data_IF_059948255014
#
_entry.id   IF_059948255014
#
_cell.length_a   1.000
_cell.length_b   1.000
_cell.length_c   1.000
_cell.angle_alpha   90.00
_cell.angle_beta   90.00
_cell.angle_gamma   90.00
#
_symmetry.space_group_name_H-M   'P 1'
#
loop_
_entity.id
_entity.type
_entity.pdbx_description
1 polymer ?
#
# COMPACT_ATOMS: atom_id res chain seq x y z
N UNK A 1 -19.03 15.97 -7.59
CA UNK A 1 -19.55 16.37 -6.21
C UNK A 1 -20.49 17.14 -6.93
N UNK A 2 -22.05 16.95 -6.32
CA UNK A 2 -22.78 17.70 -6.80
C UNK A 2 -22.84 18.92 -5.95
N UNK A 3 -23.51 19.86 -7.12
CA UNK A 3 -23.39 21.04 -6.94
C UNK A 3 -25.05 21.85 -7.06
N UNK A 4 -25.97 20.94 -7.31
CA UNK A 4 -27.10 22.09 -7.12
C UNK A 4 -27.68 22.31 -6.05
N UNK A 5 -29.14 23.47 -5.81
CA UNK A 5 -29.46 24.05 -4.80
C UNK A 5 -29.96 23.40 -3.78
N UNK A 6 -29.86 21.28 -3.82
CA UNK A 6 -30.36 21.07 -2.68
C UNK A 6 -29.03 20.69 -1.47
N UNK A 7 -28.02 20.74 -2.20
CA UNK A 7 -26.43 20.63 -2.01
C UNK A 7 -26.31 21.70 -0.66
N UNK A 8 -26.80 22.72 -1.15
CA UNK A 8 -26.47 24.44 -0.04
C UNK A 8 -26.37 24.11 1.21
N UNK A 9 -27.03 23.46 1.92
CA UNK A 9 -26.95 23.15 3.57
C UNK A 9 -25.67 21.99 3.64
N UNK A 10 -25.27 21.34 2.89
CA UNK A 10 -24.48 20.63 3.13
C UNK A 10 -23.24 20.95 2.37
N UNK A 11 -22.38 21.87 1.11
CA UNK A 11 -21.70 22.61 0.90
C UNK A 11 -20.49 23.66 1.63
N UNK A 12 -20.85 23.92 2.87
CA UNK A 12 -20.17 24.44 3.87
C UNK A 12 -19.32 23.13 4.15
N UNK A 13 -19.69 21.96 4.13
CA UNK A 13 -19.46 20.59 5.06
C UNK A 13 -18.02 19.78 4.17
N UNK A 14 -18.97 19.72 2.65
CA UNK A 14 -18.78 18.98 1.50
C UNK A 14 -17.45 19.59 1.46
N UNK A 15 -17.19 21.30 0.78
CA UNK A 15 -16.14 21.54 0.71
C UNK A 15 -15.44 21.42 1.79
N UNK A 16 -15.34 21.77 3.33
CA UNK A 16 -14.46 21.74 4.13
C UNK A 16 -13.58 20.16 4.15
N UNK A 17 -14.67 18.75 4.32
CA UNK A 17 -14.33 17.74 4.07
C UNK A 17 -13.20 17.11 2.90
N UNK A 18 -13.84 18.14 1.46
CA UNK A 18 -12.61 18.17 0.45
C UNK A 18 -11.65 18.95 0.73
N UNK A 19 -11.33 19.63 1.14
CA UNK A 19 -10.10 20.57 1.81
C UNK A 19 -9.33 19.85 2.88
N UNK A 20 -10.28 18.88 3.88
CA UNK A 20 -9.44 18.13 4.73
C UNK A 20 -8.63 17.66 4.31
N UNK A 21 -9.75 16.49 3.49
CA UNK A 21 -8.54 15.39 2.42
C UNK A 21 -7.93 15.78 1.51
N UNK A 22 -7.56 16.55 0.86
CA UNK A 22 -6.49 17.83 0.57
C UNK A 22 -5.47 17.66 1.11
N UNK A 23 -5.52 18.22 2.25
CA UNK A 23 -4.61 18.70 2.81
C UNK A 23 -3.97 17.49 3.70
N UNK A 24 -5.06 16.27 4.34
CA UNK A 24 -4.52 15.69 5.00
C UNK A 24 -3.93 14.28 3.90
N UNK A 25 -4.14 14.04 2.73
CA UNK A 25 -3.65 13.24 1.64
C UNK A 25 -2.35 13.90 1.60
N UNK A 26 -1.97 15.08 1.31
CA UNK A 26 -0.76 15.83 0.91
C UNK A 26 0.32 15.72 2.36
N UNK A 27 -0.10 15.81 3.67
CA UNK A 27 0.57 15.63 4.58
C UNK A 27 1.05 14.04 4.83
N UNK A 28 -0.52 12.80 4.70
CA UNK A 28 0.00 11.71 4.69
C UNK A 28 1.27 11.05 3.11
N UNK A 29 1.55 11.85 2.80
CA UNK A 29 2.43 11.65 1.80
C UNK A 29 3.58 11.97 1.20
N UNK A 30 3.76 12.98 2.49
CA UNK A 30 4.95 14.11 2.59
C UNK A 30 5.38 14.46 1.47
N UNK A 31 5.02 14.71 0.52
CA UNK A 31 5.85 15.00 -0.93
C UNK A 31 6.75 13.65 -1.35
N UNK A 32 7.31 12.73 -0.66
CA UNK A 32 7.43 10.94 -1.48
C UNK A 32 6.55 10.84 -2.60
N UNK A 33 5.15 11.00 -2.82
CA UNK A 33 4.31 10.25 -4.14
C UNK A 33 3.59 11.93 -4.40
N UNK A 34 3.97 11.90 -5.54
CA UNK A 34 3.24 12.86 -7.17
C UNK A 34 1.44 12.46 -6.90
N UNK A 35 0.82 13.01 -5.50
CA UNK A 35 -0.46 13.46 -5.74
C UNK A 35 -0.71 14.32 -6.76
N UNK A 36 -1.90 14.13 -7.04
CA UNK A 36 -2.07 14.70 -8.34
C UNK A 36 -4.15 14.87 -8.02
N UNK A 37 -4.65 15.99 -7.69
CA UNK A 37 -6.38 16.15 -7.65
C UNK A 37 -7.23 16.70 -8.83
N UNK A 38 -7.74 15.93 -9.01
CA UNK A 38 -9.01 16.29 -10.00
C UNK A 38 -10.57 16.66 -9.45
N UNK A 39 -11.00 17.88 -9.95
CA UNK A 39 -12.24 18.14 -9.57
C UNK A 39 -13.49 18.04 -10.29
N UNK A 40 -14.50 17.19 -9.97
CA UNK A 40 -15.54 17.22 -11.47
C UNK A 40 -16.86 17.95 -10.48
N UNK A 41 -17.79 18.96 -10.77
CA UNK A 41 -18.72 19.35 -10.28
C UNK A 41 -19.63 19.05 -11.33
N UNK A 42 -20.74 18.69 -10.70
CA UNK A 42 -22.12 18.51 -12.00
C UNK A 42 -23.26 19.22 -11.25
N UNK A 43 -24.62 19.16 -12.19
CA UNK A 43 -25.55 19.59 -12.06
C UNK A 43 -26.82 19.09 -12.54
N UNK A 44 -28.04 19.43 -12.79
CA UNK A 44 -28.96 19.11 -14.07
C UNK A 44 -28.39 19.51 -15.32
N UNK A 45 -29.26 19.03 -16.37
CA UNK A 45 -29.04 19.27 -18.09
C UNK A 45 -29.03 20.76 -18.20
N UNK A 46 -30.17 20.90 -17.32
CA UNK A 46 -30.81 22.54 -17.61
C UNK A 46 -30.11 23.47 -17.62
N UNK A 47 -28.71 23.12 -16.55
CA UNK A 47 -28.17 23.96 -15.88
C UNK A 47 -26.90 24.66 -16.87
N UNK A 48 -26.43 26.31 -16.79
CA UNK A 48 -25.41 26.57 -17.13
C UNK A 48 -24.60 27.22 -16.10
N UNK A 49 -22.99 26.11 -16.10
CA UNK A 49 -22.90 25.49 -16.82
C UNK A 49 -22.86 24.03 -15.71
N UNK A 50 -23.33 23.39 -16.15
CA UNK A 50 -24.40 21.77 -16.16
C UNK A 50 -22.98 21.41 -15.12
N UNK A 51 -21.79 20.83 -15.99
CA UNK A 51 -20.59 20.47 -15.76
C UNK A 51 -19.30 21.16 -15.61
N UNK A 52 -18.62 21.10 -14.78
CA UNK A 52 -17.47 21.90 -14.35
C UNK A 52 -16.60 20.81 -13.87
N UNK A 53 -15.03 21.51 -14.36
CA UNK A 53 -13.76 19.84 -13.73
C UNK A 53 -12.47 21.32 -13.93
N UNK A 54 -11.79 20.80 -13.21
CA UNK A 54 -10.19 21.07 -12.93
C UNK A 54 -9.61 19.33 -13.34
N UNK A 55 -8.70 19.13 -14.15
CA UNK A 55 -8.25 18.04 -14.54
C UNK A 55 -6.97 17.83 -13.54
N UNK A 56 -6.38 16.74 -13.63
CA UNK A 56 -5.61 16.11 -12.86
C UNK A 56 -4.08 17.42 -12.63
N UNK A 57 -4.36 18.12 -11.68
CA UNK A 57 -3.49 18.91 -11.38
C UNK A 57 -2.23 18.54 -10.12
N UNK A 58 -0.86 18.68 -9.96
CA UNK A 58 -0.58 18.75 -8.62
C UNK A 58 -0.18 19.53 -7.77
N UNK A 59 -0.58 21.12 -7.99
CA UNK A 59 -1.35 22.23 -7.58
C UNK A 59 -2.55 22.49 -6.69
N UNK A 60 -2.30 21.72 -5.06
CA UNK A 60 -2.99 21.49 -4.21
C UNK A 60 -3.67 23.06 -3.86
N UNK A 61 -2.93 24.08 -4.11
CA UNK A 61 -3.71 25.31 -4.10
C UNK A 61 -4.13 25.77 -5.25
N UNK A 62 -4.20 25.58 -6.44
CA UNK A 62 -5.24 25.41 -8.02
C UNK A 62 -6.59 24.86 -7.88
N UNK A 63 -6.17 23.40 -6.57
CA UNK A 63 -7.21 22.44 -7.09
C UNK A 63 -8.38 23.33 -5.14
N UNK A 64 -7.70 24.08 -4.85
CA UNK A 64 -8.37 24.46 -3.38
C UNK A 64 -8.93 25.58 -3.72
N UNK A 65 -8.31 26.59 -4.76
CA UNK A 65 -9.11 27.83 -5.69
C UNK A 65 -10.46 27.33 -6.35
N UNK A 66 -10.18 26.22 -7.08
CA UNK A 66 -11.39 25.84 -7.52
C UNK A 66 -12.66 25.29 -6.85
N UNK A 67 -12.53 24.65 -5.85
CA UNK A 67 -13.28 24.04 -4.99
C UNK A 67 -13.71 25.13 -4.38
N UNK A 68 -12.99 26.39 -3.75
CA UNK A 68 -14.00 27.65 -3.21
C UNK A 68 -14.58 28.40 -4.12
N UNK A 69 -14.79 28.09 -5.91
CA UNK A 69 -15.77 28.90 -6.51
C UNK A 69 -16.52 28.31 -6.94
N UNK A 70 -16.97 26.70 -6.47
CA UNK A 70 -18.55 26.15 -6.52
C UNK A 70 -19.59 26.50 -5.62
N UNK A 71 -20.40 26.61 -6.04
CA UNK A 71 -21.36 27.15 -4.85
C UNK A 71 -23.47 26.18 -5.54
N UNK A 72 -23.98 26.16 -4.54
CA UNK A 72 -25.05 25.46 -4.67
C UNK A 72 -25.95 26.53 -5.47
N UNK A 73 -26.33 25.74 -6.71
CA UNK A 73 -27.25 26.52 -7.31
C UNK A 73 -28.19 25.60 -8.96
N UNK A 74 -29.21 26.04 -8.94
CA UNK A 74 -30.02 25.22 -10.38
C UNK A 74 -29.97 24.02 -9.46
N UNK A 75 -30.32 23.39 -10.70
CA UNK A 75 -31.43 21.91 -10.32
C UNK A 75 -32.63 22.17 -10.81
N UNK A 76 -33.50 20.92 -11.13
CA UNK A 76 -34.88 20.86 -12.37
C UNK A 76 -35.79 20.47 -10.93
N UNK A 77 -35.76 18.93 -11.76
CA UNK A 77 -36.59 17.28 -10.71
C UNK A 77 -35.30 17.38 -9.94
N UNK A 78 -35.88 16.31 -8.94
CA UNK A 78 -35.23 15.70 -7.98
C UNK A 78 -33.75 14.75 -8.65
N UNK A 79 -33.58 14.22 -9.27
CA UNK A 79 -32.31 13.72 -9.92
C UNK A 79 -31.87 14.16 -10.63
N UNK A 80 -30.63 14.15 -10.85
CA UNK A 80 -29.76 15.14 -11.53
C UNK A 80 -28.39 14.32 -12.57
N UNK A 81 -27.39 15.25 -12.88
CA UNK A 81 -26.67 14.59 -14.16
C UNK A 81 -25.28 13.97 -13.47
N UNK A 82 -25.61 13.36 -12.20
CA UNK A 82 -24.94 12.27 -11.80
C UNK A 82 -23.93 11.13 -13.00
N UNK A 83 -24.65 11.08 -14.01
CA UNK A 83 -23.82 10.21 -14.79
C UNK A 83 -23.18 10.92 -15.56
N UNK A 84 -23.66 12.13 -16.29
CA UNK A 84 -22.53 12.86 -16.73
C UNK A 84 -21.38 13.55 -15.96
N UNK A 85 -21.43 13.51 -14.41
CA UNK A 85 -20.51 14.10 -13.84
C UNK A 85 -19.58 12.89 -13.74
N UNK A 86 -19.61 11.24 -13.83
CA UNK A 86 -19.65 10.19 -13.68
C UNK A 86 -18.36 10.60 -15.23
N UNK A 87 -19.02 10.55 -16.25
CA UNK A 87 -18.30 10.46 -17.69
C UNK A 87 -17.46 11.14 -17.53
N UNK A 88 -17.43 12.77 -16.99
CA UNK A 88 -16.53 13.74 -17.41
C UNK A 88 -15.27 13.16 -16.12
N UNK A 89 -15.59 12.48 -15.24
CA UNK A 89 -14.10 12.06 -14.21
C UNK A 89 -13.94 10.79 -14.83
N UNK A 90 -14.35 9.81 -15.45
CA UNK A 90 -13.82 8.42 -16.16
C UNK A 90 -12.81 8.86 -17.51
N UNK A 91 -13.06 10.43 -17.91
CA UNK A 91 -12.30 11.20 -19.62
C UNK A 91 -11.47 12.13 -18.26
N UNK A 92 -11.03 12.18 -17.00
CA UNK A 92 -9.98 13.27 -16.54
C UNK A 92 -8.28 12.48 -16.98
N UNK A 93 -7.60 12.86 -16.57
CA UNK A 93 -6.40 12.43 -17.20
C UNK A 93 -5.39 11.38 -15.80
N UNK A 94 -6.39 10.50 -15.83
CA UNK A 94 -5.51 9.36 -14.90
C UNK A 94 -4.21 8.74 -15.40
N UNK A 95 -3.15 8.65 -14.88
CA UNK A 95 -1.52 7.86 -14.81
C UNK A 95 -1.29 7.28 -13.68
N UNK A 96 -1.74 7.91 -12.52
CA UNK A 96 -1.05 6.71 -11.48
C UNK A 96 -1.93 5.30 -11.67
N UNK A 97 -1.01 4.50 -10.96
CA UNK A 97 -1.58 3.28 -10.58
C UNK A 97 -2.81 3.29 -9.70
N UNK A 98 -2.22 3.72 -8.51
CA UNK A 98 -3.41 4.05 -6.90
C UNK A 98 -4.36 5.07 -7.79
N UNK A 99 -5.74 5.09 -7.66
CA UNK A 99 -7.04 5.56 -8.15
C UNK A 99 -7.82 5.73 -7.30
N UNK A 100 -8.46 6.84 -6.80
CA UNK A 100 -9.36 7.18 -5.96
C UNK A 100 -10.74 7.87 -6.37
N UNK A 101 -11.45 7.82 -6.38
CA UNK A 101 -12.97 8.61 -6.52
C UNK A 101 -13.50 8.69 -5.29
N UNK A 102 -13.68 10.25 -4.89
CA UNK A 102 -14.64 10.56 -3.55
C UNK A 102 -15.88 11.53 -4.72
N UNK A 103 -17.07 10.97 -4.26
CA UNK A 103 -18.25 11.26 -5.07
C UNK A 103 -19.14 12.00 -4.02
N UNK A 104 -19.28 13.02 -3.80
CA UNK A 104 -20.36 13.67 -2.70
C UNK A 104 -21.76 14.01 -3.74
N UNK A 105 -22.94 13.46 -2.81
CA UNK A 105 -23.57 13.58 -4.12
C UNK A 105 -25.00 13.30 -2.51
N UNK A 106 -26.21 14.27 -2.96
CA UNK A 106 -27.44 14.11 -1.91
C UNK A 106 -28.27 13.55 -2.83
N UNK A 107 -28.55 13.75 -4.92
CA UNK A 107 -29.16 12.94 -5.13
C UNK A 107 -28.74 12.28 -6.03
N UNK A 108 -29.48 11.19 -6.71
CA UNK A 108 -29.33 10.14 -7.44
C UNK A 108 -29.30 10.76 -8.98
N UNK A 109 -28.90 10.23 -10.22
CA UNK A 109 -28.85 10.06 -11.44
C UNK A 109 -30.89 9.89 -12.19
N UNK A 110 -30.95 10.40 -13.16
CA UNK A 110 -31.91 10.29 -13.93
C UNK A 110 -32.09 8.58 -14.44
N UNK A 111 -33.10 8.53 -14.45
CA UNK A 111 -34.08 7.20 -14.50
C UNK A 111 -34.32 6.23 -13.69
N UNK A 112 -35.62 6.09 -13.47
CA UNK A 112 -36.08 5.45 -12.19
C UNK A 112 -35.93 4.43 -11.65
N UNK A 113 -34.84 3.28 -12.36
CA UNK A 113 -34.08 2.38 -11.20
C UNK A 113 -33.32 2.81 -10.13
N UNK A 114 -33.30 4.26 -10.27
CA UNK A 114 -31.94 4.92 -8.96
C UNK A 114 -32.98 5.44 -8.54
N UNK A 115 -34.73 5.87 -8.28
CA UNK A 115 -35.27 6.30 -7.34
C UNK A 115 -36.39 6.03 -7.32
N UNK A 116 -37.56 6.38 -6.34
CA UNK A 116 -38.62 5.69 -6.45
C UNK A 116 -39.70 7.00 -6.38
N UNK A 117 -38.78 8.63 -7.03
CA UNK A 117 -39.92 9.60 -7.01
C UNK A 117 -40.65 9.53 -8.40
N UNK A 118 -42.08 9.88 -8.78
CA UNK A 118 -42.42 10.43 -9.83
C UNK A 118 -42.24 11.38 -10.54
N UNK A 119 -41.52 12.30 -9.84
CA UNK A 119 -40.71 13.64 -10.59
C UNK A 119 -39.30 13.36 -10.67
N UNK A 120 -39.32 13.06 -12.32
CA UNK A 120 -38.18 12.52 -12.87
C UNK A 120 -38.10 13.22 -14.28
N UNK A 121 -37.79 14.28 -15.04
CA UNK A 121 -37.58 14.98 -16.31
C UNK A 121 -37.37 13.43 -17.63
N UNK A 122 -36.54 12.97 -17.02
CA UNK A 122 -35.65 11.83 -17.97
C UNK A 122 -36.10 10.30 -17.39
N UNK A 123 -37.23 9.34 -17.15
CA UNK A 123 -37.35 8.83 -16.06
C UNK A 123 -37.20 7.30 -16.98
N UNK A 124 -36.72 7.46 -18.10
CA UNK A 124 -35.91 6.11 -19.02
C UNK A 124 -34.81 6.05 -18.91
N UNK A 125 -33.85 4.91 -18.18
CA UNK A 125 -32.79 4.40 -18.38
C UNK A 125 -32.13 5.04 -19.85
N UNK A 126 -31.06 5.95 -19.55
CA UNK A 126 -30.64 6.66 -21.27
C UNK A 126 -30.97 7.38 -21.94
N UNK A 127 -32.62 8.01 -21.50
CA UNK A 127 -33.39 9.08 -21.99
C UNK A 127 -32.79 10.23 -21.51
N UNK A 128 -31.77 10.98 -21.08
CA UNK A 128 -31.40 11.63 -20.47
C UNK A 128 -30.72 12.33 -21.74
N UNK A 129 -30.10 13.71 -22.01
CA UNK A 129 -29.41 13.92 -23.09
C UNK A 129 -28.09 13.69 -24.03
N UNK A 130 -27.09 13.11 -22.86
CA UNK A 130 -25.99 12.15 -23.14
C UNK A 130 -26.50 10.80 -23.31
N UNK A 131 -27.40 10.36 -23.35
CA UNK A 131 -28.14 8.55 -23.27
C UNK A 131 -27.14 7.92 -23.10
N UNK A 132 -26.31 7.88 -21.86
CA UNK A 132 -25.73 7.29 -20.81
C UNK A 132 -26.42 6.46 -20.18
N UNK A 133 -25.83 5.23 -19.76
CA UNK A 133 -26.00 4.30 -18.86
C UNK A 133 -25.10 3.67 -17.86
N UNK A 134 -25.90 3.98 -16.78
CA UNK A 134 -24.35 3.81 -15.18
C UNK A 134 -23.67 1.83 -15.59
N UNK A 135 -24.23 1.11 -15.94
CA UNK A 135 -23.32 -0.20 -16.21
C UNK A 135 -22.32 0.17 -17.47
N UNK A 136 -22.16 0.46 -18.53
CA UNK A 136 -20.60 0.81 -19.20
C UNK A 136 -20.14 1.75 -18.38
N UNK A 137 -20.94 2.64 -17.56
CA UNK A 137 -19.55 3.74 -16.79
C UNK A 137 -19.32 3.29 -15.50
N UNK A 138 -19.73 2.23 -14.80
CA UNK A 138 -19.49 1.88 -13.53
C UNK A 138 -18.32 0.86 -14.09
N UNK A 139 -18.40 0.40 -15.33
CA UNK A 139 -17.82 -1.28 -15.69
C UNK A 139 -16.53 -0.29 -16.11
N UNK A 140 -16.64 0.94 -17.00
CA UNK A 140 -15.33 1.81 -16.72
C UNK A 140 -14.43 2.41 -16.10
N UNK A 141 -14.97 2.65 -14.88
CA UNK A 141 -14.67 2.74 -13.51
C UNK A 141 -13.66 1.78 -13.30
N UNK A 142 -14.30 0.57 -12.92
CA UNK A 142 -13.52 -0.75 -12.57
C UNK A 142 -12.05 -1.36 -13.70
N UNK A 143 -12.42 -0.89 -14.94
CA UNK A 143 -11.23 -1.26 -15.88
C UNK A 143 -10.35 -0.31 -15.77
N UNK A 144 -10.42 0.89 -15.52
CA UNK A 144 -9.62 1.84 -14.88
C UNK A 144 -9.25 1.52 -13.67
N UNK A 145 -9.95 0.60 -12.30
CA UNK A 145 -9.39 0.22 -11.10
C UNK A 145 -8.96 1.64 -10.48
N UNK A 146 -10.27 2.23 -10.56
CA UNK A 146 -10.95 3.27 -9.25
C UNK A 146 -11.29 2.98 -8.61
N UNK A 147 -10.86 2.97 -7.30
CA UNK A 147 -11.29 2.83 -6.04
C UNK A 147 -12.29 4.24 -5.62
N UNK A 148 -13.95 3.50 -5.14
CA UNK A 148 -14.82 4.41 -5.02
C UNK A 148 -15.60 4.61 -3.73
N UNK A 149 -15.55 5.85 -3.46
CA UNK A 149 -15.98 5.97 -2.11
C UNK A 149 -17.23 6.77 -2.55
N UNK A 150 -18.62 7.24 -1.77
CA UNK A 150 -19.65 7.52 -1.75
C UNK A 150 -19.87 8.03 -0.82
N UNK A 151 -19.63 9.65 -0.59
CA UNK A 151 -20.04 9.89 0.19
C UNK A 151 -21.67 11.24 0.11
N UNK A 152 -22.35 10.31 1.19
CA UNK A 152 -23.99 10.76 1.12
C UNK A 152 -24.76 11.26 1.89
N UNK A 153 -25.60 12.43 1.90
CA UNK A 153 -26.15 13.54 3.22
C UNK A 153 -27.17 12.74 3.50
N UNK A 154 -28.07 12.08 2.66
CA UNK A 154 -29.37 11.63 3.16
C UNK A 154 -29.75 10.49 2.46
N UNK A 155 -30.94 9.61 2.04
CA UNK A 155 -31.55 8.20 2.12
C UNK A 155 -31.76 8.15 0.68
N UNK A 156 -31.93 9.43 -0.49
CA UNK A 156 -32.72 9.72 -1.66
C UNK A 156 -31.28 9.10 -2.40
N UNK A 157 -29.93 8.63 -2.22
CA UNK A 157 -28.77 8.29 -2.98
C UNK A 157 -29.13 6.77 -2.47
N UNK A 158 -29.51 5.91 -2.28
CA UNK A 158 -29.78 4.78 -1.14
C UNK A 158 -29.73 3.68 -2.46
N UNK A 159 -30.51 3.43 -3.39
CA UNK A 159 -30.82 2.60 -4.36
C UNK A 159 -30.02 3.12 -5.44
N UNK A 160 -29.14 4.41 -5.77
CA UNK A 160 -28.13 4.42 -6.33
C UNK A 160 -27.10 3.82 -6.22
N UNK A 161 -26.62 3.80 -4.59
CA UNK A 161 -25.48 3.31 -3.74
C UNK A 161 -25.62 1.69 -4.34
N UNK A 162 -26.59 0.75 -4.08
CA UNK A 162 -26.93 -0.38 -4.06
C UNK A 162 -26.47 -1.16 -5.80
N UNK A 163 -27.35 0.25 -6.54
CA UNK A 163 -26.81 -0.40 -8.28
C UNK A 163 -25.28 -0.55 -8.06
N UNK A 164 -24.48 0.76 -8.08
CA UNK A 164 -23.91 1.05 -8.53
C UNK A 164 -22.48 -0.31 -7.68
N UNK A 165 -22.86 -0.68 -6.28
CA UNK A 165 -21.81 -1.50 -5.53
C UNK A 165 -22.66 -3.08 -6.41
N UNK A 166 -23.59 -3.25 -6.95
CA UNK A 166 -24.11 -4.12 -7.66
C UNK A 166 -23.06 -4.51 -8.68
N UNK A 167 -23.15 -3.19 -9.61
CA UNK A 167 -21.78 -3.61 -10.81
C UNK A 167 -20.88 -3.15 -10.28
N UNK A 168 -19.96 -2.89 -9.40
CA UNK A 168 -18.76 -2.87 -9.02
C UNK A 168 -18.15 -4.44 -8.37
N UNK A 169 -19.39 -4.97 -7.83
CA UNK A 169 -19.31 -6.51 -6.96
C UNK A 169 -18.76 -7.66 -7.12
N UNK A 170 -18.77 -8.07 -9.17
CA UNK A 170 -17.90 -8.63 -9.55
C UNK A 170 -16.06 -8.13 -9.97
N UNK A 171 -15.96 -7.19 -9.67
CA UNK A 171 -14.48 -6.71 -9.41
C UNK A 171 -13.90 -6.20 -8.34
N UNK A 172 -14.70 -6.13 -7.65
CA UNK A 172 -14.27 -5.21 -5.82
C UNK A 172 -13.56 -6.45 -5.27
N UNK A 173 -12.76 -6.45 -4.35
CA UNK A 173 -12.37 -7.32 -3.29
C UNK A 173 -13.55 -6.75 -1.76
N UNK A 174 -14.00 -5.59 -1.85
CA UNK A 174 -15.16 -5.14 -0.77
C UNK A 174 -15.85 -4.08 -1.37
N UNK A 175 -16.63 -4.48 -0.88
CA UNK A 175 -18.18 -3.58 -1.34
C UNK A 175 -18.81 -3.58 -0.22
N UNK A 176 -19.55 -2.41 0.24
CA UNK A 176 -20.24 -1.95 1.70
C UNK A 176 -20.90 -1.14 1.04
N UNK A 177 -22.08 -0.84 1.79
CA UNK A 177 -23.23 0.17 1.97
C UNK A 177 -23.33 0.62 3.27
N UNK A 178 -23.64 1.62 3.16
CA UNK A 178 -23.62 2.49 4.93
C UNK A 178 -24.83 1.85 5.65
N UNK A 179 -24.47 1.91 7.28
CA UNK A 179 -25.48 0.62 7.90
C UNK A 179 -26.83 1.39 7.86
N UNK A 180 -27.10 2.82 7.58
CA UNK A 180 -28.79 3.66 7.09
C UNK A 180 -29.14 3.20 5.68
N UNK A 181 -28.11 2.82 5.17
CA UNK A 181 -28.82 2.62 3.62
C UNK A 181 -29.93 1.36 3.60
N UNK A 182 -31.39 1.65 2.98
CA UNK A 182 -32.41 0.51 3.37
C UNK A 182 -31.98 -0.60 2.80
N UNK A 183 -30.91 -1.03 1.36
CA UNK A 183 -30.29 -1.57 0.83
C UNK A 183 -29.13 -2.61 1.56
N UNK A 184 -28.92 -1.80 3.24
CA UNK A 184 -27.67 -2.63 3.26
C UNK A 184 -27.79 -4.04 3.83
N UNK A 185 -29.10 -4.57 4.60
CA UNK A 185 -29.62 -5.96 4.48
C UNK A 185 -29.72 -6.79 3.70
N UNK A 186 -29.87 -6.55 2.47
CA UNK A 186 -30.07 -7.11 1.49
C UNK A 186 -28.86 -7.21 0.54
N UNK A 187 -28.10 -6.64 0.76
CA UNK A 187 -26.14 -6.57 0.45
C UNK A 187 -25.48 -7.31 1.20
N UNK A 188 -25.94 -7.93 2.35
CA UNK A 188 -25.47 -9.05 3.90
C UNK A 188 -25.48 -10.31 2.87
N UNK A 189 -26.90 -10.20 2.20
CA UNK A 189 -27.16 -11.90 2.31
C UNK A 189 -26.86 -12.78 1.07
N UNK A 190 -26.16 -11.60 -0.17
CA UNK A 190 -25.18 -12.15 -1.40
C UNK A 190 -24.18 -12.09 -1.18
N UNK A 191 -23.55 -12.49 -0.05
CA UNK A 191 -22.04 -12.00 0.56
C UNK A 191 -21.15 -13.50 0.63
N UNK A 192 -21.53 -14.96 0.58
CA UNK A 192 -20.68 -16.09 0.58
C UNK A 192 -20.05 -15.84 -0.45
N UNK A 193 -19.33 -15.08 -1.23
CA UNK A 193 -18.49 -15.43 -2.46
C UNK A 193 -17.25 -16.72 -1.88
N UNK A 194 -17.10 -18.16 -2.14
CA UNK A 194 -16.17 -18.44 -1.88
C UNK A 194 -14.98 -17.68 -2.86
N UNK A 195 -13.86 -17.75 -2.80
CA UNK A 195 -12.38 -17.16 -3.19
C UNK A 195 -12.02 -18.09 -4.28
N UNK A 196 -12.67 -18.05 -5.75
CA UNK A 196 -11.88 -17.84 -6.47
C UNK A 196 -10.57 -16.93 -7.03
N UNK A 197 -9.42 -17.75 -6.80
CA UNK A 197 -8.50 -16.91 -6.86
C UNK A 197 -8.53 -16.04 -8.62
N UNK A 198 -8.14 -14.85 -8.83
CA UNK A 198 -7.87 -14.26 -9.88
C UNK A 198 -9.03 -12.79 -9.46
N UNK A 199 -9.32 -12.52 -8.36
CA UNK A 199 -10.19 -11.10 -8.21
C UNK A 199 -9.53 -10.17 -7.97
N UNK A 200 -10.03 -8.83 -8.68
CA UNK A 200 -9.17 -7.55 -9.33
C UNK A 200 -9.48 -6.54 -8.21
N UNK A 201 -9.41 -6.74 -7.35
CA UNK A 201 -9.55 -6.01 -5.82
C UNK A 201 -9.50 -4.42 -5.58
N UNK A 202 -10.21 -3.96 -6.63
CA UNK A 202 -10.75 -2.51 -5.97
C UNK A 202 -11.75 -2.29 -5.02
N UNK A 203 -12.04 -1.00 -4.67
CA UNK A 203 -13.20 -1.58 -3.73
C UNK A 203 -14.26 -0.12 -3.79
N UNK A 204 -15.56 -0.62 -3.23
CA UNK A 204 -16.59 0.40 -3.79
C UNK A 204 -17.41 0.59 -1.94
N UNK A 205 -17.01 1.60 -1.09
CA UNK A 205 -17.52 2.42 0.28
C UNK A 205 -18.78 3.23 0.23
N UNK A 206 -19.99 2.92 0.42
CA UNK A 206 -20.86 4.23 0.58
C UNK A 206 -20.40 4.57 2.41
N UNK A 207 -20.47 5.95 2.67
CA UNK A 207 -20.61 6.49 3.98
C UNK A 207 -20.68 8.02 3.55
N UNK A 208 -21.09 8.42 5.45
CA UNK A 208 -22.15 9.79 5.62
C UNK A 208 -21.07 11.11 5.19
N UNK A 209 -21.61 11.79 4.80
CA UNK A 209 -20.85 13.22 4.72
C UNK A 209 -20.56 13.68 6.03
N UNK A 210 -19.41 14.60 6.18
CA UNK A 210 -18.74 14.79 8.05
C UNK A 210 -18.54 13.66 8.80
N UNK A 211 -18.25 12.50 7.81
CA UNK A 211 -17.60 11.11 8.43
C UNK A 211 -16.31 11.66 8.93
N UNK A 212 -15.73 11.00 10.14
CA UNK A 212 -14.32 11.62 10.70
C UNK A 212 -13.46 10.70 9.62
N UNK A 213 -11.83 12.65 9.09
CA UNK A 213 -11.26 12.09 8.47
C UNK A 213 -10.40 10.59 8.59
N UNK A 214 -10.64 10.00 10.06
CA UNK A 214 -9.81 8.65 10.38
C UNK A 214 -10.85 7.56 9.79
N UNK A 215 -11.88 7.93 9.27
CA UNK A 215 -12.75 6.59 8.49
C UNK A 215 -12.34 6.81 7.12
N UNK A 216 -12.34 7.80 6.39
CA UNK A 216 -11.91 8.46 5.10
C UNK A 216 -10.16 7.75 4.35
N UNK A 217 -9.08 8.60 5.65
CA UNK A 217 -7.96 7.77 5.71
C UNK A 217 -7.96 6.39 5.37
N UNK A 218 -8.60 5.99 6.61
CA UNK A 218 -8.48 4.16 6.36
C UNK A 218 -8.97 3.95 4.79
N UNK A 219 -10.15 4.54 4.84
CA UNK A 219 -10.61 4.10 2.79
C UNK A 219 -9.45 4.59 1.78
N UNK A 220 -9.10 5.67 1.94
CA UNK A 220 -7.89 6.19 1.13
C UNK A 220 -6.61 5.22 1.38
N UNK A 221 -6.05 5.48 2.10
CA UNK A 221 -4.97 4.26 3.15
C UNK A 221 -5.28 2.83 2.50
N UNK A 222 -6.59 2.43 3.03
CA UNK A 222 -6.82 0.85 2.36
C UNK A 222 -7.09 0.77 0.68
N UNK A 223 -7.44 1.76 -0.05
CA UNK A 223 -7.34 2.28 -1.86
C UNK A 223 -5.62 1.90 -2.07
N UNK A 224 -4.69 2.88 -1.57
CA UNK A 224 -3.32 2.28 -1.65
C UNK A 224 -2.92 1.20 -1.38
N UNK A 225 -2.92 0.82 0.08
CA UNK A 225 -2.16 -0.76 0.39
C UNK A 225 -2.94 -1.70 -0.32
N UNK A 226 -4.12 -1.64 -0.91
CA UNK A 226 -5.02 -2.98 -1.95
C UNK A 226 -4.81 -2.69 -3.31
N UNK A 227 -4.37 -0.97 -3.70
CA UNK A 227 -3.80 -0.99 -5.05
C UNK A 227 -2.12 -1.41 -4.90
N UNK A 228 -1.70 -1.18 -4.01
CA UNK A 228 -0.19 -1.40 -4.28
C UNK A 228 0.36 -3.26 -3.89
N UNK A 229 -0.91 -4.06 -2.94
CA UNK A 229 -0.72 -5.21 -2.73
C UNK A 229 -0.93 -6.05 -4.06
N UNK A 230 -1.74 -5.38 -4.79
CA UNK A 230 -2.68 -6.06 -6.24
C UNK A 230 -1.60 -5.67 -7.36
N UNK A 231 -0.89 -4.35 -7.14
CA UNK A 231 0.45 -4.59 -7.75
C UNK A 231 1.35 -4.92 -7.73
N UNK A 232 1.80 -5.56 -6.70
CA UNK A 232 2.92 -6.98 -6.20
C UNK A 232 2.22 -8.39 -5.94
N UNK A 233 0.56 -8.57 -6.21
CA UNK A 233 0.06 -9.63 -6.94
C UNK A 233 0.38 -9.84 -8.19
N UNK A 234 -0.21 -8.81 -9.44
CA UNK A 234 -0.45 -9.02 -10.56
C UNK A 234 1.03 -9.10 -10.82
N UNK A 235 2.00 -8.54 -10.36
CA UNK A 235 3.41 -8.60 -10.31
C UNK A 235 4.32 -10.40 -10.56
N UNK A 236 3.91 -10.35 -8.90
CA UNK A 236 3.67 -11.63 -8.73
C UNK A 236 3.14 -12.97 -9.42
N UNK A 237 1.67 -13.02 -10.15
CA UNK A 237 1.68 -13.44 -11.23
C UNK A 237 1.56 -13.17 -12.07
N UNK A 238 2.57 -12.29 -12.85
CA UNK A 238 3.07 -12.43 -14.32
C UNK A 238 4.41 -12.91 -14.14
N UNK A 239 4.94 -13.15 -13.12
CA UNK A 239 6.26 -13.77 -12.35
C UNK A 239 5.57 -15.40 -12.60
N UNK A 240 4.54 -15.83 -11.88
CA UNK A 240 4.04 -16.96 -11.97
C UNK A 240 3.85 -17.49 -13.78
N UNK A 241 3.51 -16.60 -14.47
CA UNK A 241 3.72 -16.57 -15.97
C UNK A 241 4.73 -17.20 -16.40
N UNK A 242 5.76 -16.38 -16.26
CA UNK A 242 7.31 -15.79 -16.77
C UNK A 242 8.05 -17.15 -16.06
N UNK A 243 7.25 -18.37 -14.64
CA UNK A 243 8.54 -19.34 -15.05
C UNK A 243 8.12 -20.55 -15.79
N UNK A 244 7.65 -20.06 -16.73
CA UNK A 244 7.28 -20.65 -17.87
C UNK A 244 8.72 -20.53 -18.95
N UNK A 245 9.61 -21.00 -18.14
CA UNK A 245 11.03 -22.02 -18.72
C UNK A 245 11.86 -19.95 -18.80
N UNK A 246 12.96 -20.42 -17.58
CA UNK A 246 14.39 -20.45 -17.80
C UNK A 246 14.88 -20.88 -16.56
N UNK A 247 15.60 -22.33 -16.61
CA UNK A 247 16.27 -22.63 -15.39
C UNK A 247 17.90 -22.06 -15.28
N UNK A 248 18.02 -21.05 -13.92
CA UNK A 248 19.43 -20.44 -13.72
C UNK A 248 20.00 -21.80 -13.23
N UNK A 249 20.78 -22.71 -13.53
CA UNK A 249 21.92 -23.33 -13.06
C UNK A 249 22.57 -22.92 -12.21
N UNK A 250 22.79 -22.36 -11.15
CA UNK A 250 23.93 -22.19 -10.16
C UNK A 250 24.27 -23.33 -9.71
N UNK A 251 25.55 -23.45 -9.85
CA UNK A 251 26.62 -24.20 -9.48
C UNK A 251 26.86 -24.26 -7.88
N UNK A 252 26.32 -24.78 -6.56
CA UNK A 252 26.63 -24.72 -4.87
C UNK A 252 27.78 -25.18 -4.38
N UNK A 253 28.40 -24.49 -3.65
CA UNK A 253 29.26 -24.83 -2.75
C UNK A 253 28.78 -26.00 -2.23
N UNK A 254 29.45 -27.41 -2.27
CA UNK A 254 29.21 -28.49 -1.49
C UNK A 254 30.18 -29.23 -0.27
N UNK A 255 31.15 -28.31 -0.27
CA UNK A 255 32.13 -28.57 0.62
C UNK A 255 32.31 -27.82 1.99
N UNK A 256 32.41 -28.57 2.85
CA UNK A 256 32.17 -27.99 4.63
C UNK A 256 32.97 -26.50 4.50
N UNK A 257 32.73 -25.50 5.24
CA UNK A 257 33.31 -24.37 5.03
C UNK A 257 34.49 -24.16 5.78
N UNK A 258 35.38 -23.90 5.68
CA UNK A 258 36.63 -23.32 6.38
C UNK A 258 36.99 -22.18 6.74
N UNK A 259 36.22 -21.60 7.44
CA UNK A 259 35.62 -20.67 8.04
C UNK A 259 37.90 -19.60 9.01
N UNK A 260 38.39 -20.78 9.08
CA UNK A 260 39.83 -20.29 9.75
C UNK A 260 40.86 -19.94 8.74
N UNK A 261 40.93 -20.60 7.15
CA UNK A 261 41.83 -20.60 6.12
C UNK A 261 40.96 -19.28 4.98
N UNK A 262 41.86 -17.90 5.43
CA UNK A 262 41.63 -16.78 4.53
C UNK A 262 41.91 -17.29 3.41
N UNK A 263 43.03 -18.07 2.77
CA UNK A 263 43.39 -18.49 1.70
C UNK A 263 42.17 -19.65 0.64
N UNK A 264 40.80 -20.02 1.80
CA UNK A 264 39.69 -20.49 0.89
C UNK A 264 38.74 -19.43 0.37
N UNK A 265 39.04 -18.21 1.04
CA UNK A 265 38.14 -16.95 0.47
C UNK A 265 38.55 -16.87 -0.78
N UNK A 266 38.10 -16.26 -1.19
CA UNK A 266 38.46 -15.34 -2.71
C UNK A 266 39.69 -14.28 -2.41
N UNK A 267 39.60 -13.15 -2.81
CA UNK A 267 41.08 -11.95 -2.77
C UNK A 267 40.26 -11.05 -2.30
N UNK A 268 40.95 -9.93 -1.08
CA UNK A 268 40.72 -9.24 -0.05
C UNK A 268 40.23 -8.31 -0.82
N UNK A 269 39.08 -7.72 -0.88
CA UNK A 269 38.27 -6.16 -1.39
C UNK A 269 38.03 -5.30 -0.27
N UNK A 270 38.60 -4.16 -0.73
CA UNK A 270 38.40 -3.26 0.20
C UNK A 270 37.02 -2.30 0.14
N UNK A 271 35.93 -2.45 0.81
CA UNK A 271 34.62 -1.84 0.30
C UNK A 271 34.32 -0.89 0.88
N UNK A 272 33.43 0.40 0.43
CA UNK A 272 32.85 1.52 1.25
C UNK A 272 31.22 1.21 0.78
N UNK A 273 30.59 1.04 1.79
CA UNK A 273 29.02 1.17 2.45
C UNK A 273 28.59 2.00 3.61
N UNK A 274 27.33 0.97 3.46
CA UNK A 274 26.67 1.81 4.86
C UNK A 274 25.97 0.94 6.00
N UNK A 275 26.10 0.98 7.23
CA UNK A 275 25.48 0.80 8.44
C UNK A 275 24.68 1.55 8.97
N UNK A 276 23.71 0.80 10.20
CA UNK A 276 23.10 1.82 10.81
C UNK A 276 24.42 2.04 11.89
N UNK A 277 24.12 3.66 11.64
CA UNK A 277 25.03 3.88 13.10
C UNK A 277 24.30 3.34 14.71
N UNK A 278 25.45 2.99 15.72
CA UNK A 278 25.29 2.75 16.95
C UNK A 278 24.36 3.88 17.66
N UNK A 279 23.49 3.76 17.63
CA UNK A 279 21.94 4.25 18.54
C UNK A 279 22.30 3.79 19.99
N UNK A 280 22.62 4.65 20.45
CA UNK A 280 22.50 4.53 22.35
C UNK A 280 21.16 4.22 22.58
N UNK A 281 20.47 3.13 22.68
CA UNK A 281 19.02 2.59 23.17
C UNK A 281 18.50 3.38 24.53
N UNK A 282 18.27 3.75 24.42
CA UNK A 282 17.40 5.08 25.55
C UNK A 282 15.49 5.27 25.15
N UNK A 283 15.26 5.67 26.20
CA UNK A 283 13.48 5.52 26.20
C UNK A 283 13.00 6.14 25.10
N UNK A 284 13.76 6.92 24.58
CA UNK A 284 12.99 7.58 23.24
C UNK A 284 13.47 6.97 21.90
N UNK A 285 14.57 6.31 21.78
CA UNK A 285 14.90 5.52 20.96
C UNK A 285 14.03 5.38 19.38
N UNK A 286 13.00 4.24 20.22
CA UNK A 286 12.03 3.87 19.16
C UNK A 286 10.90 4.50 18.65
N UNK A 287 10.46 5.93 19.68
CA UNK A 287 9.52 6.61 19.36
C UNK A 287 10.58 7.96 18.05
N UNK A 288 11.16 8.19 18.40
CA UNK A 288 12.30 9.17 17.34
C UNK A 288 12.07 8.37 16.13
N UNK A 289 12.65 7.25 16.13
CA UNK A 289 13.04 5.59 14.92
C UNK A 289 11.32 5.72 14.04
N UNK A 290 10.20 6.30 14.54
CA UNK A 290 8.63 5.87 13.97
C UNK A 290 8.55 7.21 13.88
N UNK A 291 9.32 8.17 14.41
CA UNK A 291 8.92 9.82 14.00
C UNK A 291 9.37 10.28 12.69
N UNK A 292 10.26 10.36 12.30
CA UNK A 292 10.78 9.97 10.96
C UNK A 292 11.60 8.79 10.44
N UNK A 293 12.44 8.51 9.17
CA UNK A 293 12.93 7.75 9.06
C UNK A 293 14.68 8.11 8.81
N UNK A 294 14.56 9.85 9.03
CA UNK A 294 16.09 10.06 9.28
C UNK A 294 16.23 10.39 10.71
N UNK A 295 16.03 10.04 11.36
CA UNK A 295 16.29 9.17 12.55
C UNK A 295 16.46 7.98 12.49
N UNK A 296 16.89 7.65 11.62
CA UNK A 296 17.43 6.21 11.86
C UNK A 296 18.34 6.13 10.88
N UNK A 297 19.53 6.88 11.23
CA UNK A 297 21.17 7.53 10.89
C UNK A 297 21.70 6.27 10.39
N UNK A 298 21.55 6.11 9.47
CA UNK A 298 22.87 5.56 8.53
C UNK A 298 24.39 6.34 8.16
N UNK A 299 25.85 5.22 8.89
CA UNK A 299 26.75 5.56 8.66
C UNK A 299 27.51 5.24 7.38
N UNK A 300 28.38 5.99 6.91
CA UNK A 300 29.75 5.31 6.26
C UNK A 300 30.35 4.17 6.89
N UNK A 301 30.55 2.51 6.87
CA UNK A 301 31.71 2.41 6.90
C UNK A 301 32.44 1.05 5.68
N UNK A 302 33.78 1.58 6.15
CA UNK A 302 34.88 0.94 5.15
C UNK A 302 34.90 -0.47 5.68
N UNK A 303 34.97 -1.79 5.30
CA UNK A 303 35.72 -2.55 4.85
C UNK A 303 36.36 -3.82 4.38
N UNK A 304 37.44 -4.17 4.93
CA UNK A 304 38.16 -5.15 4.19
C UNK A 304 37.56 -6.70 4.38
N UNK A 305 37.06 -7.07 3.27
CA UNK A 305 36.40 -8.42 3.22
C UNK A 305 36.82 -9.67 2.14
N UNK A 306 36.57 -10.65 2.63
CA UNK A 306 36.57 -11.88 1.67
C UNK A 306 35.69 -13.03 1.45
N UNK A 307 34.96 -13.16 0.58
CA UNK A 307 33.39 -13.68 0.27
C UNK A 307 34.56 -15.26 -0.81
N UNK A 308 33.56 -16.31 -0.50
CA UNK A 308 33.59 -17.91 -1.60
C UNK A 308 32.36 -17.13 -3.15
N UNK A 309 33.81 -17.25 -4.14
CA UNK A 309 32.92 -16.71 -5.59
C UNK A 309 31.86 -17.88 -6.08
N UNK A 310 31.85 -19.26 -5.71
CA UNK A 310 30.86 -19.89 -5.48
C UNK A 310 29.86 -20.10 -4.25
N UNK A 311 28.87 -19.67 -4.77
CA UNK A 311 27.39 -19.35 -2.90
C UNK A 311 27.43 -20.93 -2.90
N UNK A 312 26.25 -20.72 -1.40
CA UNK A 312 26.39 -22.08 -1.02
C UNK A 312 25.15 -22.30 -0.76
N UNK A 313 24.06 -21.46 -0.91
CA UNK A 313 22.38 -21.28 -0.96
C UNK A 313 21.86 -19.94 -2.09
N UNK A 314 20.72 -20.31 -2.64
CA UNK A 314 20.10 -19.29 -3.23
C UNK A 314 18.66 -19.36 -2.71
N UNK A 315 17.50 -18.18 -2.74
CA UNK A 315 16.53 -17.99 -2.82
C UNK A 315 16.08 -18.07 -4.34
N UNK A 316 14.66 -17.35 -4.52
CA UNK A 316 14.64 -16.67 -5.86
C UNK A 316 15.06 -15.84 -6.58
N UNK A 317 16.19 -14.31 -5.68
CA UNK A 317 16.11 -13.29 -6.05
C UNK A 317 17.64 -13.24 -5.45
N UNK A 318 17.99 -13.97 -4.88
CA UNK A 318 19.53 -13.30 -4.13
C UNK A 318 20.52 -14.86 -3.89
N UNK A 319 21.69 -15.25 -4.17
CA UNK A 319 22.53 -16.07 -4.11
C UNK A 319 23.25 -15.64 -2.75
N UNK A 320 23.78 -16.48 -1.96
CA UNK A 320 24.43 -16.36 -0.50
C UNK A 320 25.89 -17.21 -0.82
N UNK A 321 26.89 -16.22 -0.27
CA UNK A 321 28.05 -16.44 -0.26
C UNK A 321 29.09 -16.79 1.15
N UNK A 322 29.58 -17.47 1.40
CA UNK A 322 30.31 -17.41 2.70
C UNK A 322 31.37 -16.22 2.55
N UNK A 323 31.34 -15.78 3.99
CA UNK A 323 32.14 -14.06 4.11
C UNK A 323 33.24 -14.23 5.40
N UNK A 324 33.89 -13.47 5.36
CA UNK A 324 34.80 -13.12 6.61
C UNK A 324 35.44 -11.50 6.18
N UNK A 325 35.75 -10.84 7.58
CA UNK A 325 36.05 -9.36 7.36
C UNK A 325 37.58 -9.90 7.69
N UNK A 326 38.74 -9.28 7.73
CA UNK A 326 39.88 -9.09 8.13
C UNK A 326 40.01 -8.94 9.23
N UNK A 327 39.11 -7.58 9.68
CA UNK A 327 38.93 -7.24 11.53
C UNK A 327 38.03 -8.50 12.49
N UNK A 328 37.79 -9.84 11.71
CA UNK A 328 37.11 -10.34 13.28
C UNK A 328 37.27 -11.88 12.72
N UNK A 329 37.03 -12.37 13.60
CA UNK A 329 37.10 -14.16 13.44
C UNK A 329 35.28 -14.49 12.73
N UNK A 330 34.60 -13.53 13.19
CA UNK A 330 33.32 -13.08 12.71
C UNK A 330 32.74 -14.16 11.82
N UNK A 331 31.85 -15.03 11.36
CA UNK A 331 31.35 -15.92 10.21
C UNK A 331 30.35 -14.69 9.49
N UNK A 332 30.33 -14.11 8.16
CA UNK A 332 29.03 -13.54 7.76
C UNK A 332 28.83 -14.15 6.78
N UNK A 333 28.03 -13.68 5.90
CA UNK A 333 27.07 -14.13 4.45
C UNK A 333 27.13 -12.98 3.83
N UNK A 334 27.89 -12.60 2.40
CA UNK A 334 27.19 -11.97 1.36
C UNK A 334 26.19 -12.45 0.49
N UNK A 335 25.72 -11.65 0.58
CA UNK A 335 24.39 -11.93 -0.32
C UNK A 335 24.54 -11.05 -1.93
N UNK A 336 24.55 -11.35 -2.76
CA UNK A 336 24.02 -10.69 -4.28
C UNK A 336 23.09 -11.25 -4.82
N UNK A 337 22.19 -9.99 -5.98
CA UNK A 337 21.30 -10.79 -6.83
C UNK A 337 21.42 -11.77 -7.76
N UNK A 338 20.49 -12.41 -8.12
CA UNK A 338 20.60 -13.18 -9.25
C UNK A 338 20.52 -12.60 -10.88
N UNK A 339 19.94 -11.57 -10.74
CA UNK A 339 19.85 -10.86 -11.98
C UNK A 339 20.16 -8.84 -11.62
N UNK A 340 20.62 -8.64 -12.00
CA UNK A 340 21.11 -7.06 -12.31
C UNK A 340 19.90 -6.06 -12.39
N UNK A 341 19.10 -5.97 -11.24
CA UNK A 341 17.96 -4.86 -11.29
C UNK A 341 18.22 -4.51 -9.69
N UNK A 342 19.30 -4.44 -8.91
CA UNK A 342 18.92 -3.28 -7.20
C UNK A 342 20.07 -2.70 -7.29
N UNK A 343 19.44 -1.45 -7.35
CA UNK A 343 20.19 -0.08 -6.64
C UNK A 343 20.50 0.25 -5.45
N UNK A 344 21.49 0.47 -5.02
CA UNK A 344 21.60 0.85 -3.30
C UNK A 344 20.80 1.57 -2.46
N UNK A 345 19.88 2.13 -3.16
CA UNK A 345 18.52 2.48 -2.51
C UNK A 345 17.73 1.60 -1.72
N UNK A 346 17.85 0.73 -2.50
CA UNK A 346 17.09 -0.61 -2.55
C UNK A 346 17.33 -1.48 -0.83
N UNK A 347 18.66 -1.62 -0.69
CA UNK A 347 19.25 -2.05 0.41
C UNK A 347 19.03 -1.05 1.33
N UNK A 348 19.87 -0.16 1.38
CA UNK A 348 19.42 0.76 2.30
C UNK A 348 18.14 0.95 3.31
N UNK A 349 16.89 1.00 2.30
CA UNK A 349 15.39 0.95 3.00
C UNK A 349 15.36 -0.69 3.77
N UNK A 350 15.90 -1.89 2.85
CA UNK A 350 16.03 -3.19 3.83
C UNK A 350 16.87 -2.67 4.97
N UNK A 351 17.92 -2.33 5.49
CA UNK A 351 18.17 -1.94 6.01
C UNK A 351 17.89 -1.09 7.32
N UNK A 352 17.55 -0.13 6.94
CA UNK A 352 16.20 0.97 7.95
C UNK A 352 15.06 -0.25 8.61
N UNK A 353 14.45 -1.22 7.76
CA UNK A 353 13.63 -2.25 8.73
C UNK A 353 13.83 -2.77 9.30
N UNK A 354 15.28 -3.56 9.26
CA UNK A 354 16.23 -4.27 10.14
C UNK A 354 16.34 -3.56 11.75
N UNK A 355 16.73 -2.77 10.95
CA UNK A 355 17.09 -1.50 12.20
C UNK A 355 15.87 -1.16 13.32
N UNK A 356 14.58 -0.91 12.47
CA UNK A 356 13.69 -0.29 13.43
C UNK A 356 13.34 -1.94 14.12
N UNK A 357 12.69 -3.19 13.39
CA UNK A 357 12.54 -4.21 13.97
C UNK A 357 13.26 -4.62 14.75
N UNK A 358 14.73 -3.93 14.94
CA UNK A 358 15.35 -4.60 16.27
C UNK A 358 14.82 -3.41 17.70
N UNK A 359 14.41 -2.32 17.17
CA UNK A 359 14.01 -1.50 18.04
C UNK A 359 13.14 -2.09 18.69
N UNK A 360 12.04 -2.18 17.71
CA UNK A 360 10.80 -2.96 18.18
C UNK A 360 11.08 -4.04 19.15
N UNK A 361 11.62 -5.42 18.72
CA UNK A 361 12.22 -6.17 19.47
C UNK A 361 12.95 -5.68 20.81
N UNK A 362 13.63 -4.97 21.19
CA UNK A 362 14.16 -4.68 22.59
C UNK A 362 13.26 -4.23 23.34
N UNK A 363 12.11 -3.21 22.79
CA UNK A 363 10.66 -2.87 23.89
C UNK A 363 9.95 -3.98 24.42
N UNK A 364 10.16 -4.86 23.46
CA UNK A 364 8.91 -6.06 23.64
C UNK A 364 9.80 -7.09 24.72
N UNK A 365 10.77 -7.29 24.38
CA UNK A 365 11.93 -7.94 24.94
C UNK A 365 11.90 -7.53 26.71
N UNK A 366 11.65 -6.42 26.64
CA UNK A 366 11.82 -5.65 28.28
C UNK A 366 10.59 -5.93 28.55
N UNK A 367 9.16 -6.01 27.79
CA UNK A 367 7.77 -6.40 28.83
C UNK A 367 7.86 -7.77 29.09
N UNK A 368 8.91 -8.90 28.05
CA UNK A 368 8.02 -10.18 28.13
C UNK A 368 8.91 -10.97 28.70
N UNK A 369 10.44 -10.45 29.07
CA UNK A 369 11.32 -10.67 30.15
C UNK A 369 12.27 -12.37 28.91
N UNK A 370 13.41 -12.67 29.61
CA UNK A 370 14.33 -13.49 28.61
C UNK A 370 13.53 -14.38 27.99
N UNK A 371 12.39 -14.70 28.57
CA UNK A 371 11.78 -16.40 27.93
C UNK A 371 11.46 -16.49 26.73
N UNK A 372 11.27 -15.31 26.03
CA UNK A 372 10.86 -15.24 24.49
C UNK A 372 11.99 -14.27 24.01
N UNK A 373 13.01 -14.17 24.27
CA UNK A 373 13.30 -12.75 23.43
C UNK A 373 14.23 -12.77 22.11
N UNK A 374 13.37 -11.88 21.38
CA UNK A 374 13.40 -11.74 20.06
C UNK A 374 14.51 -10.97 19.67
N UNK A 375 15.46 -11.77 18.39
CA UNK A 375 16.40 -10.14 17.65
C UNK A 375 16.22 -10.40 16.17
N UNK A 376 16.53 -9.59 15.74
CA UNK A 376 16.66 -9.07 14.41
C UNK A 376 18.25 -8.71 14.06
N UNK A 377 18.55 -9.49 12.68
CA UNK A 377 20.50 -8.90 12.11
C UNK A 377 20.06 -7.88 11.73
N UNK A 378 21.19 -7.66 11.49
CA UNK A 378 21.83 -6.15 11.48
C UNK A 378 22.64 -6.60 9.83
N UNK A 379 22.09 -6.09 8.61
CA UNK A 379 22.63 -6.23 7.39
C UNK A 379 23.62 -4.96 7.16
N UNK A 380 24.34 -4.97 6.50
CA UNK A 380 25.42 -3.60 5.97
C UNK A 380 25.63 -4.41 4.73
N UNK A 381 25.22 -2.31 3.68
CA UNK A 381 25.16 -2.65 2.28
C UNK A 381 26.54 -1.64 1.73
N UNK A 382 27.20 -2.47 0.11
CA UNK A 382 28.11 -2.16 0.08
C UNK A 382 28.18 -2.24 -1.85
N UNK A 383 28.57 -1.39 -2.62
CA UNK A 383 29.08 -1.52 -3.68
C UNK A 383 30.34 -2.65 -3.90
N UNK A 384 29.61 -4.30 -4.77
CA UNK A 384 30.66 -5.42 -5.43
C UNK A 384 31.11 -4.49 -6.66
N UNK A 385 32.46 -3.50 -6.58
CA UNK A 385 33.29 -3.43 -8.02
C UNK A 385 33.82 -5.14 -8.35
N UNK A 386 32.70 -5.75 -9.39
CA UNK A 386 33.69 -6.39 -10.46
C UNK A 386 33.72 -5.41 -11.37
N UNK A 387 35.62 -5.91 -11.89
CA UNK A 387 36.35 -5.42 -12.99
C UNK A 387 35.82 -5.50 -14.07
N UNK A 388 34.62 -6.33 -14.37
CA UNK A 388 34.05 -6.63 -16.04
C UNK A 388 33.01 -6.08 -16.23
N UNK A 389 31.78 -5.64 -15.31
CA UNK A 389 30.81 -5.33 -15.44
C UNK A 389 30.85 -3.54 -15.62
N UNK A 390 30.09 -3.15 -16.37
CA UNK A 390 29.93 -1.44 -16.51
C UNK A 390 29.05 -1.29 -15.01
N UNK A 391 28.00 -1.89 -14.21
CA UNK A 391 27.18 -1.39 -13.42
C UNK A 391 28.30 -2.20 -12.25
N UNK A 392 28.13 -1.72 -11.30
CA UNK A 392 28.01 -2.03 -9.78
C UNK A 392 27.13 -2.80 -8.65
N UNK A 393 27.37 -4.41 -9.03
CA UNK A 393 25.93 -5.00 -8.31
C UNK A 393 26.21 -5.19 -6.81
N UNK A 394 24.85 -4.31 -6.39
CA UNK A 394 24.93 -3.79 -4.95
C UNK A 394 24.77 -5.01 -4.09
N UNK A 395 25.18 -4.98 -3.07
CA UNK A 395 25.41 -6.00 -2.18
C UNK A 395 24.85 -5.93 -0.79
N UNK A 396 24.93 -7.17 0.13
CA UNK A 396 24.56 -6.90 1.47
C UNK A 396 25.03 -7.97 2.58
N UNK A 397 26.12 -7.54 2.92
CA UNK A 397 26.66 -8.24 4.43
C UNK A 397 25.74 -8.23 5.65
N UNK A 398 25.72 -10.36 6.00
CA UNK A 398 25.32 -10.38 7.31
C UNK A 398 25.71 -11.06 8.19
N UNK A 399 25.29 -11.18 9.50
CA UNK A 399 26.04 -12.89 10.44
C UNK A 399 25.80 -13.58 9.54
N UNK A 400 26.54 -15.09 9.93
CA UNK A 400 26.25 -16.33 9.54
C UNK A 400 25.71 -17.12 10.69
N UNK A 401 24.21 -17.60 10.43
CA UNK A 401 23.34 -17.89 11.65
C UNK A 401 23.39 -19.75 11.30
N UNK A 402 24.21 -20.44 12.64
CA UNK A 402 23.90 -21.79 11.87
C UNK A 402 22.51 -22.10 12.70
N UNK A 403 21.72 -23.18 11.62
CA UNK A 403 20.84 -23.99 12.40
C UNK A 403 19.77 -24.28 11.63
N UNK A 404 18.74 -24.75 11.73
CA UNK A 404 17.41 -24.80 10.61
C UNK A 404 16.75 -24.01 10.61
N UNK A 405 16.48 -23.39 9.72
CA UNK A 405 15.40 -22.38 9.07
C UNK A 405 13.74 -22.64 9.17
N UNK A 406 13.59 -21.87 10.38
CA UNK A 406 11.64 -21.63 10.43
C UNK A 406 10.82 -20.69 9.90
N UNK A 407 9.83 -20.70 9.22
CA UNK A 407 9.29 -19.49 8.99
C UNK A 407 7.57 -19.16 9.83
N UNK A 408 7.53 -18.85 10.86
CA UNK A 408 6.80 -18.86 11.74
C UNK A 408 5.24 -17.97 11.01
N UNK A 409 5.40 -16.85 9.79
CA UNK A 409 4.51 -15.96 9.63
C UNK A 409 4.77 -15.52 8.22
N UNK A 410 3.57 -15.66 7.65
CA UNK A 410 3.99 -14.80 6.38
C UNK A 410 3.69 -12.92 5.73
N UNK A 411 3.90 -12.79 5.02
CA UNK A 411 3.26 -11.08 5.07
C UNK A 411 2.16 -11.01 4.24
N UNK A 412 1.50 -12.24 3.92
CA UNK A 412 0.10 -12.18 3.38
C UNK A 412 -0.64 -13.30 4.08
N UNK A 413 -0.67 -13.06 5.51
CA UNK A 413 -1.26 -13.72 6.32
C UNK A 413 -1.62 -15.44 6.61
N UNK A 414 -0.56 -16.13 5.60
CA UNK A 414 0.27 -17.50 5.96
C UNK A 414 0.51 -17.43 7.23
N UNK A 415 0.26 -18.75 7.95
CA UNK A 415 0.84 -19.51 9.15
C UNK A 415 1.04 -21.03 8.60
N UNK A 416 1.97 -21.21 9.26
CA UNK A 416 2.39 -22.41 9.57
C UNK A 416 1.41 -23.41 10.21
N UNK A 417 0.62 -24.70 10.10
CA UNK A 417 0.14 -25.57 10.01
C UNK A 417 1.12 -26.61 11.37
N UNK A 418 0.29 -26.89 12.53
CA UNK A 418 0.73 -27.56 13.20
C UNK A 418 2.16 -26.89 14.57
N UNK A 419 2.27 -25.84 14.32
CA UNK A 419 2.70 -24.90 15.44
C UNK A 419 2.10 -24.05 16.40
N UNK A 420 0.84 -24.61 16.91
CA UNK A 420 -0.24 -23.43 16.90
C UNK A 420 0.33 -23.65 18.54
N UNK A 421 0.86 -24.94 18.83
CA UNK A 421 0.99 -25.10 20.70
C UNK A 421 2.29 -24.07 21.14
N UNK A 422 3.59 -24.13 19.97
CA UNK A 422 4.61 -23.72 20.05
C UNK A 422 5.38 -21.97 20.67
N UNK A 423 5.70 -22.45 21.60
CA UNK A 423 6.28 -21.04 22.53
C UNK A 423 7.09 -20.39 21.55
N UNK A 424 7.97 -20.45 20.59
CA UNK A 424 8.01 -19.52 19.74
C UNK A 424 7.28 -18.88 18.81
N UNK A 425 6.44 -20.00 18.38
CA UNK A 425 5.19 -19.31 17.34
C UNK A 425 4.13 -18.26 17.87
N UNK A 426 3.92 -18.79 19.63
CA UNK A 426 3.12 -17.82 20.21
C UNK A 426 3.85 -16.70 20.71
N UNK A 427 5.10 -16.30 20.81
CA UNK A 427 6.01 -15.16 20.82
C UNK A 427 5.81 -14.23 19.88
N UNK A 428 6.06 -15.25 18.38
CA UNK A 428 6.59 -14.19 16.78
C UNK A 428 5.02 -13.54 16.61
N UNK A 429 3.65 -14.64 16.90
CA UNK A 429 2.65 -13.46 16.73
C UNK A 429 1.94 -12.41 17.57
N UNK A 430 2.60 -12.76 19.25
CA UNK A 430 2.24 -11.80 20.15
C UNK A 430 3.66 -10.56 19.89
N UNK A 431 4.61 -10.91 19.30
CA UNK A 431 5.31 -9.83 18.59
C UNK A 431 5.01 -8.84 17.12
N UNK A 432 3.86 -9.66 16.39
CA UNK A 432 3.35 -8.67 15.73
C UNK A 432 2.58 -8.07 15.89
N UNK A 433 1.53 -8.76 16.84
CA UNK A 433 0.39 -7.67 17.68
C UNK A 433 0.93 -6.29 17.92
N UNK A 434 1.85 -6.86 19.13
CA UNK A 434 2.78 -5.73 19.45
C UNK A 434 2.96 -4.26 18.97
N UNK A 435 3.68 -4.43 18.05
CA UNK A 435 4.20 -3.90 16.75
C UNK A 435 3.20 -2.97 16.17
N UNK A 436 2.01 -3.50 16.40
CA UNK A 436 0.76 -2.77 15.57
C UNK A 436 0.23 -2.44 16.61
N UNK A 437 -0.11 -2.71 17.73
CA UNK A 437 -0.65 -2.11 19.16
C UNK A 437 0.19 -0.54 19.91
N UNK A 438 1.47 -1.01 19.61
CA UNK A 438 2.64 -0.03 20.13
C UNK A 438 2.14 1.57 19.12
N UNK A 439 2.12 1.04 17.90
CA UNK A 439 2.18 2.58 17.07
C UNK A 439 0.39 3.05 17.31
N UNK A 440 -0.30 2.15 17.31
CA UNK A 440 -1.49 2.85 17.62
C UNK A 440 -1.64 3.83 19.07
N UNK A 441 -0.82 2.98 20.55
CA UNK A 441 -0.76 3.84 21.30
C UNK A 441 -0.33 4.91 21.12
N UNK A 442 0.67 5.42 20.60
CA UNK A 442 1.55 6.59 20.60
C UNK A 442 0.90 7.80 19.61
N UNK A 443 0.01 7.56 18.77
CA UNK A 443 -0.59 8.33 17.73
C UNK A 443 -0.30 7.93 16.92
N UNK A 444 0.80 7.54 16.48
CA UNK A 444 1.65 7.01 14.79
C UNK A 444 0.49 6.18 13.91
N UNK A 445 -0.42 6.86 13.53
CA UNK A 445 -1.67 6.34 12.95
C UNK A 445 -1.51 6.11 11.51
N UNK A 446 0.26 5.22 10.72
CA UNK A 446 0.33 5.58 9.95
C UNK A 446 0.76 3.85 9.52
N UNK A 447 0.16 3.16 8.29
CA UNK A 447 0.85 2.15 7.79
C UNK A 447 1.97 2.30 6.81
N UNK A 448 3.26 1.76 6.69
CA UNK A 448 4.32 1.71 5.38
C UNK A 448 3.55 0.67 4.06
N UNK A 449 2.52 1.51 3.58
CA UNK A 449 1.98 1.18 2.12
C UNK A 449 2.80 0.67 1.13
N UNK A 450 3.75 1.73 1.12
CA UNK A 450 4.50 1.40 -0.01
C UNK A 450 6.52 0.62 0.07
N UNK A 451 7.00 -0.55 0.54
CA UNK A 451 7.51 -0.54 0.19
C UNK A 451 8.66 -0.33 -1.19
N UNK A 452 9.61 -0.55 -1.83
CA UNK A 452 9.93 -1.21 -2.81
C UNK A 452 9.39 -2.33 -3.30
N UNK A 453 9.49 -2.66 -4.74
CA UNK A 453 8.97 -4.07 -5.50
C UNK A 453 10.17 -4.96 -4.86
N UNK A 454 10.28 -5.40 -3.20
CA UNK A 454 11.81 -6.00 -2.98
C UNK A 454 11.28 -7.56 -3.65
N UNK A 455 11.34 -8.06 -4.69
CA UNK A 455 11.88 -9.35 -5.34
C UNK A 455 12.30 -10.38 -4.07
N UNK A 456 11.24 -11.69 -4.78
CA UNK A 456 10.89 -12.15 -3.59
C UNK A 456 12.42 -13.19 -2.77
N UNK A 457 12.81 -12.60 -2.07
CA UNK A 457 13.62 -13.25 -0.87
C UNK A 457 13.16 -13.63 0.29
N UNK A 458 12.74 -14.99 0.63
CA UNK A 458 12.81 -15.71 1.34
C UNK A 458 13.88 -15.85 2.65
N UNK A 459 13.79 -16.15 4.01
CA UNK A 459 14.82 -16.06 4.97
C UNK A 459 14.71 -15.09 6.00
N UNK A 460 13.91 -15.25 7.21
CA UNK A 460 13.82 -14.38 8.68
C UNK A 460 14.80 -13.57 8.41
N UNK A 461 14.46 -12.58 8.26
CA UNK A 461 15.38 -11.25 8.29
C UNK A 461 14.42 -9.93 8.06
N UNK A 462 13.28 -9.98 6.97
CA UNK A 462 12.77 -9.48 6.49
C UNK A 462 11.16 -9.42 6.93
N UNK A 463 9.81 -8.53 7.02
CA UNK A 463 8.50 -8.96 6.62
C UNK A 463 7.98 -8.92 7.86
N UNK A 464 7.91 -8.41 8.98
CA UNK A 464 6.89 -7.90 9.47
C UNK A 464 5.55 -8.13 8.71
N UNK A 465 4.89 -8.71 9.74
CA UNK A 465 3.90 -9.33 9.27
C UNK A 465 2.48 -8.76 9.10
N UNK A 466 1.85 -8.19 7.77
CA UNK A 466 0.51 -7.93 6.56
C UNK A 466 0.83 -6.82 7.01
N UNK A 467 1.05 -5.86 7.94
CA UNK A 467 0.44 -4.60 9.10
C UNK A 467 1.15 -3.97 9.31
N UNK A 468 2.64 -3.58 8.96
CA UNK A 468 3.40 -2.56 9.48
C UNK A 468 3.63 -1.11 9.42
N UNK A 469 4.00 -0.24 10.46
CA UNK A 469 3.90 1.17 10.48
C UNK A 469 4.92 2.01 9.70
N UNK A 470 4.87 3.67 9.84
CA UNK A 470 5.63 4.94 9.22
C UNK A 470 4.40 4.75 7.69
N UNK A 471 4.59 6.57 7.13
CA UNK A 471 4.77 7.57 8.41
C UNK A 471 3.64 8.31 8.51
#
# INVERSE_FOLDING_TARGET
MDTTSSMDPYMSEAKAQVRSIISEIREAFFGEAEVRISIVSYKDHGDEPNIQWLDFTPDADAARAFLENLYAEGGGDPPEDVLGGIQQAINASWRAYTRCMIHIADAPPHGRIFHDSDDDTYPEPGSEPHRLTYKPLIRKLTELRINYALLRTGEYTDKMADLFMQEYRPAATVCRLHKSNGYYPLSMVKGTSNGSPGKKGIQFQELELGTTYSALRHLIVQSVTSSASLTATYLANLEEEFEGSDDIKLSLETSTPKWDSLSWFGEKVNVEGFSPTVIVHGFQTLNDMMASDDNIIMGPVELSLRWRSKPFSHGATRQASYARTEASTDRFVVKSPLKSSRKMVHLVEDMRCQALCRAFALEFNGLVGYRFSLNFIVTICFEGRDKVRSDADCLSLEPFIPGHYVKYNGNNGWLPEGLEDNDIFKASQAFSHFTTAYGLKMGYQSFRTNWPSVENTLFCSNKLCGQIVVI
#
